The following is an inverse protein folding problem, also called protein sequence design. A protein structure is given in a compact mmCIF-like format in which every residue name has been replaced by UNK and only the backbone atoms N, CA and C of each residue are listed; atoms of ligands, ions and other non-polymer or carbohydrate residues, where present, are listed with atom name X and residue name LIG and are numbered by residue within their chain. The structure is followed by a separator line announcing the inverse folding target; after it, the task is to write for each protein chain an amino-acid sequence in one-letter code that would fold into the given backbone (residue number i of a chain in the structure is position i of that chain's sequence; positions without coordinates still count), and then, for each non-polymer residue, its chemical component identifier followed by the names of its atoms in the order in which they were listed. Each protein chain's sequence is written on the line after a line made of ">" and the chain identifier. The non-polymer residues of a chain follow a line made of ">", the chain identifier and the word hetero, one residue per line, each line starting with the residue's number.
data_IF_663212762792
#
_entry.id   IF_663212762792
#
_cell.length_a   1.000
_cell.length_b   1.000
_cell.length_c   1.000
_cell.angle_alpha   90.00
_cell.angle_beta   90.00
_cell.angle_gamma   90.00
#
_symmetry.space_group_name_H-M   'P 1'
#
loop_
_entity.id
_entity.type
_entity.pdbx_description
1 polymer ?
#
# COMPACT_ATOMS: atom_id res chain seq x y z
N UNK A 1 23.81 -11.79 -44.49
CA UNK A 1 22.55 -12.17 -44.12
C UNK A 1 22.58 -12.91 -42.46
N UNK A 2 22.52 -12.13 -41.18
CA UNK A 2 22.79 -12.42 -39.90
C UNK A 2 20.66 -12.49 -39.84
N UNK A 3 20.32 -13.34 -38.84
CA UNK A 3 19.19 -13.59 -38.74
C UNK A 3 18.98 -13.58 -37.83
N UNK A 4 17.82 -12.20 -37.36
CA UNK A 4 17.41 -11.60 -36.12
C UNK A 4 16.76 -12.66 -34.99
N UNK A 5 17.24 -12.68 -34.01
CA UNK A 5 16.15 -14.03 -33.15
C UNK A 5 15.20 -12.92 -32.38
N UNK A 6 14.08 -13.19 -32.69
CA UNK A 6 12.99 -12.46 -32.12
C UNK A 6 12.94 -13.20 -31.14
N UNK A 7 12.90 -12.08 -29.77
CA UNK A 7 12.89 -12.59 -28.48
C UNK A 7 11.33 -13.03 -28.14
N UNK A 8 10.43 -14.16 -28.11
CA UNK A 8 9.17 -14.38 -27.90
C UNK A 8 8.73 -13.54 -26.46
N UNK A 9 8.11 -12.48 -26.64
CA UNK A 9 7.18 -11.86 -25.48
C UNK A 9 6.45 -12.83 -24.70
N UNK A 10 6.71 -13.85 -23.69
CA UNK A 10 5.90 -14.38 -23.16
C UNK A 10 4.60 -13.64 -22.73
N UNK A 11 3.66 -14.17 -22.95
CA UNK A 11 1.86 -13.47 -22.82
C UNK A 11 1.79 -13.81 -21.38
N UNK A 12 1.32 -13.00 -20.39
CA UNK A 12 0.83 -13.40 -19.49
C UNK A 12 0.40 -14.65 -18.51
N UNK A 13 0.99 -14.90 -17.56
CA UNK A 13 0.74 -14.81 -15.96
C UNK A 13 0.07 -14.01 -15.32
N UNK A 14 -0.65 -14.02 -14.60
CA UNK A 14 -1.64 -13.03 -13.72
C UNK A 14 -0.82 -12.52 -12.85
N UNK A 15 -0.55 -10.86 -13.11
CA UNK A 15 0.35 -9.95 -12.65
C UNK A 15 0.50 -9.96 -11.48
N UNK A 16 1.42 -10.87 -11.00
CA UNK A 16 1.91 -10.93 -9.72
C UNK A 16 2.46 -9.62 -9.22
N UNK A 17 2.36 -9.03 -8.01
CA UNK A 17 2.76 -7.57 -8.02
C UNK A 17 4.55 -7.84 -7.68
N UNK A 18 5.41 -7.05 -8.47
CA UNK A 18 6.64 -7.46 -8.49
C UNK A 18 7.57 -6.41 -7.64
N UNK A 19 7.12 -5.57 -7.37
CA UNK A 19 7.27 -4.62 -6.14
C UNK A 19 6.47 -3.91 -5.43
N UNK A 20 6.81 -3.56 -4.30
CA UNK A 20 5.91 -2.36 -3.64
C UNK A 20 6.89 -1.09 -3.21
N UNK A 21 6.33 -0.40 -3.67
CA UNK A 21 6.84 1.47 -3.56
C UNK A 21 6.54 2.31 -2.29
N UNK A 22 7.04 2.91 -1.61
CA UNK A 22 6.47 3.61 -0.42
C UNK A 22 7.52 5.11 -0.14
N UNK A 23 6.54 5.80 -0.23
CA UNK A 23 7.14 7.52 0.15
C UNK A 23 6.28 7.56 1.43
N UNK A 24 6.58 8.44 2.43
CA UNK A 24 6.10 8.73 3.93
C UNK A 24 6.14 9.91 3.99
N UNK A 25 5.27 10.78 3.94
CA UNK A 25 5.04 12.06 4.58
C UNK A 25 4.92 12.31 5.86
N UNK A 26 5.52 12.06 6.81
CA UNK A 26 5.36 12.12 8.58
C UNK A 26 4.90 13.08 8.53
N UNK A 27 4.68 14.82 8.19
CA UNK A 27 4.16 15.92 8.86
C UNK A 27 2.75 15.73 8.44
N UNK A 28 2.44 14.58 7.60
CA UNK A 28 1.05 14.91 7.33
C UNK A 28 0.04 13.49 7.16
N UNK A 29 1.54 12.71 7.44
CA UNK A 29 0.96 11.09 7.76
C UNK A 29 0.59 10.46 6.21
N UNK A 30 0.86 11.11 5.71
CA UNK A 30 0.32 10.59 3.94
C UNK A 30 1.78 9.69 3.62
N UNK A 31 0.96 8.70 3.25
CA UNK A 31 1.50 7.73 2.20
C UNK A 31 1.31 7.54 1.15
N UNK A 32 2.34 7.54 0.30
CA UNK A 32 2.44 7.38 -1.52
C UNK A 32 2.97 6.28 -1.36
N UNK A 33 2.15 4.67 -2.38
CA UNK A 33 2.46 3.55 -2.43
C UNK A 33 1.96 3.55 -4.05
N UNK A 34 2.28 1.97 -4.46
CA UNK A 34 2.73 1.40 -6.03
C UNK A 34 2.77 0.18 -5.19
N UNK A 35 1.74 -1.03 -6.01
CA UNK A 35 1.76 -2.45 -5.66
C UNK A 35 0.80 -2.76 -4.37
N UNK A 36 0.49 -1.71 -3.75
CA UNK A 36 -0.88 -1.98 -3.01
C UNK A 36 -2.24 -1.09 -3.24
N UNK A 37 -3.04 -2.32 -3.06
CA UNK A 37 -4.38 -1.76 -4.03
C UNK A 37 -4.93 -1.75 -2.74
N UNK A 38 -6.47 -1.41 -3.32
CA UNK A 38 -7.86 -0.75 -2.30
C UNK A 38 -8.24 -2.40 -1.09
N UNK A 39 -7.72 -3.27 -2.31
CA UNK A 39 -8.26 -4.81 -1.44
C UNK A 39 -7.17 -5.12 -0.74
N UNK A 40 -5.73 -4.63 -0.87
CA UNK A 40 -4.53 -5.17 0.26
C UNK A 40 -4.65 -3.99 1.47
N UNK A 41 -5.28 -2.73 0.72
CA UNK A 41 -6.03 -1.64 2.32
C UNK A 41 -6.85 -2.64 2.56
N UNK A 42 -8.52 -3.00 2.46
CA UNK A 42 -8.90 -4.03 3.37
C UNK A 42 -8.78 -5.02 3.50
N UNK A 43 -7.45 -5.94 3.81
CA UNK A 43 -7.41 -6.76 4.12
C UNK A 43 -6.09 -6.97 5.31
N UNK A 44 -5.52 -5.73 5.19
CA UNK A 44 -4.71 -5.36 6.11
C UNK A 44 -5.37 -4.00 7.55
N UNK A 45 -6.37 -3.55 7.65
CA UNK A 45 -6.22 -2.97 8.51
C UNK A 45 -7.42 -3.35 9.57
N UNK A 46 -7.22 -3.14 11.00
CA UNK A 46 -7.95 -3.18 11.66
C UNK A 46 -9.21 -3.18 11.80
N UNK A 47 -9.24 -1.40 12.09
CA UNK A 47 -10.81 -0.86 12.42
C UNK A 47 -11.17 -0.69 10.97
N UNK A 48 -12.05 -1.25 10.18
CA UNK A 48 -12.65 -1.39 9.21
C UNK A 48 -13.76 0.03 9.26
N UNK A 49 -13.32 1.15 8.08
CA UNK A 49 -14.54 2.08 7.99
C UNK A 49 -15.91 1.78 7.89
N UNK A 50 -16.97 2.16 8.96
CA UNK A 50 -18.05 1.68 8.84
C UNK A 50 -18.73 2.44 7.65
N UNK A 51 -18.49 3.38 7.48
CA UNK A 51 -18.68 4.06 6.07
C UNK A 51 -18.13 4.63 5.38
N UNK A 52 -17.95 5.20 4.14
CA UNK A 52 -17.70 6.18 3.33
C UNK A 52 -18.25 6.96 1.98
N UNK A 53 -17.66 8.49 2.07
CA UNK A 53 -18.02 9.53 1.66
C UNK A 53 -17.09 8.99 0.20
N UNK A 54 -17.60 9.32 -1.38
CA UNK A 54 -17.18 9.51 -2.25
C UNK A 54 -17.03 10.65 -2.56
N UNK A 55 -15.52 11.45 -2.73
CA UNK A 55 -15.01 12.74 -3.02
C UNK A 55 -15.40 12.46 -4.59
N UNK A 56 -15.67 12.04 -5.35
CA UNK A 56 -15.53 11.86 -7.04
C UNK A 56 -17.16 12.06 -6.80
N UNK A 57 -18.20 13.39 -7.59
CA UNK A 57 -19.64 13.65 -7.52
C UNK A 57 -20.00 12.71 -8.92
N UNK A 58 -18.97 12.31 -9.68
CA UNK A 58 -19.79 11.58 -10.96
C UNK A 58 -19.17 10.15 -10.57
N UNK A 59 -19.22 9.72 -9.12
CA UNK A 59 -19.47 7.98 -9.34
C UNK A 59 -20.32 7.67 -9.56
N UNK A 60 -20.79 6.27 -10.00
CA UNK A 60 -21.84 5.83 -10.37
C UNK A 60 -22.06 5.01 -9.21
N UNK A 61 -21.38 4.44 -8.11
CA UNK A 61 -21.73 3.55 -6.96
C UNK A 61 -22.03 4.48 -6.27
N UNK A 62 -22.82 4.00 -4.73
CA UNK A 62 -23.03 4.26 -3.82
C UNK A 62 -24.41 5.29 -3.52
N UNK A 63 -25.17 5.38 -2.16
CA UNK A 63 -26.26 6.16 -2.10
C UNK A 63 -26.29 7.64 -2.49
N UNK A 64 -27.24 8.39 -3.14
CA UNK A 64 -26.88 10.21 -2.74
C UNK A 64 -27.49 10.96 -1.88
N UNK A 65 -26.45 11.52 -1.01
CA UNK A 65 -26.67 12.19 0.31
C UNK A 65 -27.06 13.31 0.16
N UNK A 66 -28.17 13.71 0.85
CA UNK A 66 -28.45 15.34 -0.07
C UNK A 66 -28.33 16.28 0.72
N UNK A 67 -27.40 16.33 1.92
CA UNK A 67 -26.80 17.58 2.80
C UNK A 67 -25.23 17.71 1.99
N UNK A 68 -24.54 16.86 1.52
CA UNK A 68 -23.25 16.84 1.15
C UNK A 68 -23.27 16.87 -0.21
N UNK A 69 -24.47 16.80 -0.58
CA UNK A 69 -24.55 16.43 -2.44
C UNK A 69 -23.49 15.69 -3.19
N UNK A 70 -22.84 14.88 -2.03
CA UNK A 70 -21.90 13.76 -2.55
C UNK A 70 -22.76 11.65 -2.00
N UNK A 71 -22.07 11.17 -2.38
CA UNK A 71 -22.63 9.78 -2.49
C UNK A 71 -21.92 8.84 -1.52
N UNK A 72 -22.41 7.99 -0.74
CA UNK A 72 -22.15 7.26 0.65
C UNK A 72 -22.18 5.65 -0.12
N UNK A 73 -21.12 5.29 0.66
CA UNK A 73 -21.21 3.76 1.18
C UNK A 73 -21.15 3.47 2.73
N UNK A 74 -22.97 2.80 2.86
CA UNK A 74 -23.59 2.58 4.44
C UNK A 74 -23.21 1.35 4.89
N UNK A 75 -22.62 1.37 5.83
CA UNK A 75 -22.39 0.24 6.93
C UNK A 75 -21.36 -0.54 6.31
N UNK A 76 -20.60 -1.44 7.38
CA UNK A 76 -19.45 -2.07 6.80
C UNK A 76 -19.26 -3.09 6.09
N UNK A 77 -20.32 -3.88 5.76
CA UNK A 77 -20.57 -4.89 4.76
C UNK A 77 -20.28 -4.38 3.40
N UNK A 78 -21.51 -3.06 2.96
CA UNK A 78 -20.93 -2.83 2.02
C UNK A 78 -20.03 -1.99 1.55
N UNK A 79 -19.22 -1.03 2.58
CA UNK A 79 -17.87 -0.48 2.59
C UNK A 79 -17.06 -1.97 2.12
N UNK A 80 -17.11 -3.14 2.60
CA UNK A 80 -16.35 -4.30 3.15
C UNK A 80 -16.30 -4.28 1.09
N UNK A 81 -17.46 -4.88 0.99
CA UNK A 81 -18.05 -5.27 -0.78
C UNK A 81 -17.20 -4.32 -1.58
N UNK A 82 -17.51 -2.70 -1.26
CA UNK A 82 -16.58 -1.88 -2.22
C UNK A 82 -14.91 -1.70 -2.59
N UNK A 83 -14.87 -2.24 -1.52
CA UNK A 83 -13.13 -1.87 -1.19
C UNK A 83 -12.45 -3.15 -1.65
N UNK A 84 -13.00 -4.48 -1.55
CA UNK A 84 -13.10 -5.56 -2.34
C UNK A 84 -13.21 -5.64 -3.88
N UNK A 85 -14.38 -4.99 -4.46
CA UNK A 85 -14.87 -5.02 -5.80
C UNK A 85 -13.40 -3.91 -6.51
N UNK A 86 -13.25 -2.75 -5.83
CA UNK A 86 -12.04 -1.75 -6.13
C UNK A 86 -10.80 -2.82 -6.57
N UNK A 87 -10.52 -3.95 -6.03
CA UNK A 87 -9.53 -4.47 -6.26
C UNK A 87 -9.27 -5.48 -7.26
N UNK A 88 -10.57 -5.66 -7.66
CA UNK A 88 -10.93 -6.34 -9.00
C UNK A 88 -10.97 -5.48 -10.36
N UNK A 89 -11.82 -4.52 -10.17
CA UNK A 89 -11.80 -3.85 -11.32
C UNK A 89 -10.89 -2.71 -11.62
N UNK A 90 -9.61 -2.95 -11.88
CA UNK A 90 -8.85 -2.01 -12.33
C UNK A 90 -9.17 -0.94 -13.19
N UNK A 91 -10.16 -1.03 -13.93
CA UNK A 91 -11.00 -0.22 -15.09
C UNK A 91 -12.10 1.15 -13.95
N UNK A 92 -12.32 0.70 -13.33
CA UNK A 92 -12.81 1.99 -12.69
C UNK A 92 -12.00 3.06 -11.83
N UNK A 93 -12.19 4.57 -12.39
CA UNK A 93 -11.52 5.95 -13.13
C UNK A 93 -11.52 6.15 -10.97
N UNK A 94 -10.15 6.84 -11.10
CA UNK A 94 -9.93 7.78 -9.64
C UNK A 94 -10.87 7.28 -8.63
N UNK A 95 -10.84 6.51 -7.64
CA UNK A 95 -11.61 6.45 -6.57
C UNK A 95 -10.99 7.20 -5.30
N UNK A 96 -11.54 8.64 -4.69
CA UNK A 96 -11.26 9.41 -3.86
C UNK A 96 -12.29 9.18 -2.69
N UNK A 97 -12.06 8.71 -1.46
CA UNK A 97 -13.13 8.88 -0.61
C UNK A 97 -12.70 8.88 1.05
N UNK A 98 -13.56 9.44 1.89
CA UNK A 98 -13.41 9.47 3.56
C UNK A 98 -14.27 8.49 3.80
N UNK A 99 -13.16 8.02 5.24
CA UNK A 99 -14.59 7.14 5.78
C UNK A 99 -15.22 8.24 7.04
N UNK A 100 -16.11 7.71 7.57
CA UNK A 100 -16.65 8.55 8.90
C UNK A 100 -17.59 7.73 9.68
N UNK A 101 -17.86 7.95 10.77
CA UNK A 101 -18.33 7.23 11.54
C UNK A 101 -19.59 7.08 11.69
N UNK A 102 -20.60 8.10 11.74
CA UNK A 102 -22.37 8.35 11.63
C UNK A 102 -22.56 9.18 10.71
N UNK A 103 -23.63 8.61 10.18
CA UNK A 103 -24.22 9.83 9.49
C UNK A 103 -24.89 11.12 9.38
N UNK A 104 -25.26 10.54 11.15
CA UNK A 104 -26.02 12.46 11.94
C UNK A 104 -24.65 13.25 11.58
N UNK A 105 -23.26 13.14 11.82
CA UNK A 105 -22.16 14.01 11.04
C UNK A 105 -22.41 14.57 9.93
N UNK A 106 -22.82 13.50 8.82
CA UNK A 106 -22.85 14.39 7.67
C UNK A 106 -23.98 15.68 7.75
N UNK A 107 -24.94 15.83 8.26
CA UNK A 107 -26.01 17.17 8.88
C UNK A 107 -25.28 17.90 9.19
N UNK A 108 -24.09 17.78 10.37
CA UNK A 108 -23.07 18.71 10.98
C UNK A 108 -22.34 19.80 10.30
N UNK A 109 -21.80 19.14 8.87
CA UNK A 109 -21.40 19.88 8.03
C UNK A 109 -21.66 21.35 7.58
N UNK A 110 -20.95 22.28 7.82
CA UNK A 110 -21.44 23.33 7.34
C UNK A 110 -20.73 23.59 5.37
N UNK A 111 -21.81 24.61 5.20
CA UNK A 111 -21.62 24.57 3.56
C UNK A 111 -20.07 24.82 3.21
N UNK A 112 -19.08 25.75 3.67
CA UNK A 112 -17.63 25.58 4.10
C UNK A 112 -17.00 23.98 3.61
N UNK A 113 -17.38 23.68 4.90
CA UNK A 113 -16.43 22.30 5.25
C UNK A 113 -16.89 21.24 4.00
N UNK A 114 -18.30 21.01 3.54
CA UNK A 114 -18.53 20.62 2.26
C UNK A 114 -17.86 20.77 1.14
N UNK A 115 -17.56 21.68 0.78
CA UNK A 115 -16.82 23.00 -0.42
C UNK A 115 -15.45 22.52 -0.55
N UNK A 116 -14.95 22.48 1.14
CA UNK A 116 -13.06 21.89 1.31
C UNK A 116 -13.04 20.17 0.70
N UNK A 117 -14.05 19.88 1.05
CA UNK A 117 -14.34 18.10 0.79
C UNK A 117 -14.43 18.05 -0.52
N UNK A 118 -15.11 18.91 -1.43
CA UNK A 118 -15.39 18.64 -2.53
C UNK A 118 -14.19 19.23 -3.21
N UNK A 119 -13.42 20.23 -2.85
CA UNK A 119 -12.13 20.64 -3.46
C UNK A 119 -11.39 19.76 -3.21
N UNK A 120 -10.91 19.23 -2.11
CA UNK A 120 -10.06 17.99 -1.68
C UNK A 120 -9.99 16.68 -2.94
N UNK A 121 -11.62 16.65 -3.01
CA UNK A 121 -11.55 15.79 -4.28
C UNK A 121 -11.20 15.89 -5.69
N UNK A 122 -11.57 17.18 -6.19
CA UNK A 122 -11.20 17.46 -7.22
C UNK A 122 -9.64 18.20 -7.63
N UNK A 123 -9.13 18.70 -6.47
CA UNK A 123 -7.76 19.04 -6.41
C UNK A 123 -6.79 17.79 -6.08
N UNK A 124 -5.88 17.82 -6.62
CA UNK A 124 -4.61 17.27 -5.96
C UNK A 124 -3.54 18.17 -5.19
N UNK A 125 -4.35 19.21 -4.51
CA UNK A 125 -3.55 19.22 -3.50
C UNK A 125 -3.63 19.35 -1.83
N UNK A 126 -2.35 19.68 -1.07
CA UNK A 126 -2.82 19.30 -0.07
C UNK A 126 -3.39 19.98 0.89
N UNK A 127 -4.54 19.86 1.61
CA UNK A 127 -4.71 20.33 2.90
C UNK A 127 -3.78 20.05 3.81
N UNK A 128 -3.82 21.27 4.91
CA UNK A 128 -3.26 21.39 6.36
C UNK A 128 -3.83 20.59 6.96
N UNK A 129 -4.96 19.86 7.28
CA UNK A 129 -5.56 18.67 8.07
C UNK A 129 -6.26 17.98 6.90
N UNK A 130 -6.01 16.67 6.66
CA UNK A 130 -6.94 15.93 5.88
C UNK A 130 -8.36 15.30 6.85
N UNK A 131 -8.06 15.58 7.76
CA UNK A 131 -8.99 14.74 9.16
C UNK A 131 -9.71 15.46 9.92
N UNK A 132 -11.22 15.52 8.91
CA UNK A 132 -11.99 16.37 9.59
C UNK A 132 -12.40 15.84 11.28
N UNK A 133 -12.67 16.80 12.20
CA UNK A 133 -13.30 16.43 13.41
C UNK A 133 -14.63 16.07 12.96
N UNK A 134 -15.49 16.54 12.53
CA UNK A 134 -16.91 16.21 12.50
C UNK A 134 -17.01 15.02 12.17
N UNK A 135 -16.43 14.27 11.02
CA UNK A 135 -16.46 13.52 10.36
C UNK A 135 -15.56 12.17 11.26
N UNK A 136 -14.54 12.09 12.14
CA UNK A 136 -14.21 11.56 13.02
C UNK A 136 -12.95 10.28 11.93
N UNK A 137 -13.01 10.69 11.03
CA UNK A 137 -12.51 9.80 9.89
C UNK A 137 -10.77 9.34 10.26
N UNK A 138 -10.54 8.08 10.27
CA UNK A 138 -9.14 7.96 10.16
C UNK A 138 -8.30 7.40 8.73
N UNK A 139 -9.33 7.78 7.60
CA UNK A 139 -8.49 7.63 6.48
C UNK A 139 -9.00 8.75 5.30
N UNK A 140 -8.20 9.09 4.38
CA UNK A 140 -8.65 9.53 3.43
C UNK A 140 -7.69 8.92 2.26
N UNK A 141 -8.47 8.45 0.91
CA UNK A 141 -7.81 7.19 0.15
C UNK A 141 -8.03 8.19 -1.01
N UNK A 142 -6.99 8.06 -2.00
CA UNK A 142 -6.81 8.36 -3.51
C UNK A 142 -6.16 7.37 -4.34
N UNK A 143 -6.82 6.69 -5.47
CA UNK A 143 -6.25 6.08 -6.03
C UNK A 143 -5.97 7.50 -7.43
N UNK A 144 -4.37 6.76 -7.77
CA UNK A 144 -4.08 7.99 -8.54
C UNK A 144 -3.72 6.92 -10.13
N UNK A 145 -3.21 7.34 -10.95
CA UNK A 145 -2.92 7.60 -12.55
C UNK A 145 -1.44 6.25 -12.05
N UNK A 146 -1.48 5.10 -13.39
CA UNK A 146 0.07 4.07 -12.81
C UNK A 146 -0.19 3.21 -11.77
N UNK A 147 -1.33 2.99 -11.07
CA UNK A 147 -1.69 2.33 -9.71
C UNK A 147 -1.10 2.96 -8.30
N UNK A 148 -0.54 4.38 -8.34
CA UNK A 148 -0.06 4.73 -7.16
C UNK A 148 -1.59 5.14 -6.51
N UNK A 149 -1.13 4.77 -5.02
CA UNK A 149 -2.18 5.64 -3.98
C UNK A 149 -1.71 6.10 -3.26
N UNK A 150 -2.59 7.33 -3.17
CA UNK A 150 -2.42 8.41 -2.04
C UNK A 150 -2.90 7.92 -0.60
N UNK A 151 -2.59 8.02 0.10
CA UNK A 151 -3.34 7.37 1.39
C UNK A 151 -3.03 8.22 2.57
N UNK A 152 -4.02 9.04 3.73
CA UNK A 152 -3.63 9.75 4.58
C UNK A 152 -3.78 9.08 6.07
N UNK A 153 -3.23 8.78 6.79
CA UNK A 153 -3.89 7.80 7.95
C UNK A 153 -3.44 8.79 9.35
N UNK A 154 -4.86 8.37 10.21
CA UNK A 154 -4.63 8.89 11.49
C UNK A 154 -3.24 8.72 12.42
N UNK A 155 -3.70 7.45 12.44
CA UNK A 155 -2.43 6.31 12.52
C UNK A 155 -1.96 5.63 12.18
N UNK A 156 -0.80 5.97 12.28
CA UNK A 156 0.57 5.43 10.91
C UNK A 156 0.78 3.54 11.38
N UNK A 157 0.53 3.53 11.91
CA UNK A 157 0.49 2.00 12.69
C UNK A 157 -0.67 1.33 11.57
N UNK A 158 -1.53 1.62 11.35
CA UNK A 158 -2.65 0.78 9.90
C UNK A 158 -1.80 0.66 8.72
N UNK A 159 -0.77 1.90 8.16
CA UNK A 159 -0.28 1.43 7.02
C UNK A 159 0.99 0.46 7.18
N UNK A 160 1.67 0.25 8.70
CA UNK A 160 2.36 -0.77 8.37
C UNK A 160 1.87 -2.07 9.01
N UNK A 161 0.70 -2.59 9.45
CA UNK A 161 0.04 -3.59 9.28
C UNK A 161 -0.36 -3.48 7.78
N UNK A 162 -1.19 -3.22 7.01
CA UNK A 162 -1.26 -3.06 5.85
C UNK A 162 -0.12 -3.19 4.92
N UNK A 163 0.96 -3.19 5.44
CA UNK A 163 2.17 -3.27 4.36
C UNK A 163 2.39 -4.82 4.91
N UNK A 164 2.59 -4.92 6.19
CA UNK A 164 2.96 -6.42 6.34
C UNK A 164 1.93 -7.66 5.80
N UNK A 165 0.64 -6.80 5.99
CA UNK A 165 -0.33 -8.16 5.23
C UNK A 165 -0.05 -8.04 3.96
N UNK A 166 0.64 -7.02 3.23
CA UNK A 166 0.85 -7.04 1.89
C UNK A 166 2.15 -7.86 1.54
N UNK A 167 3.13 -7.97 2.02
CA UNK A 167 3.97 -8.62 2.39
C UNK A 167 3.56 -10.13 2.53
N UNK A 168 3.26 -10.57 3.51
CA UNK A 168 3.02 -11.97 3.40
C UNK A 168 2.16 -12.28 2.69
N UNK A 169 1.62 -11.28 1.89
CA UNK A 169 0.73 -12.37 0.86
C UNK A 169 1.33 -12.97 -0.22
N UNK A 170 1.85 -11.86 -0.94
CA UNK A 170 2.87 -12.17 -1.79
C UNK A 170 4.04 -13.17 -1.35
N UNK A 171 4.60 -12.94 0.04
CA UNK A 171 5.59 -14.01 -0.26
C UNK A 171 4.96 -15.43 -0.34
N UNK A 172 4.09 -15.88 0.70
CA UNK A 172 2.98 -16.58 0.31
C UNK A 172 2.58 -17.08 -1.03
N UNK A 173 2.46 -16.37 -1.94
CA UNK A 173 2.45 -16.68 -3.37
C UNK A 173 3.71 -16.93 -3.66
N UNK A 174 4.55 -16.58 -3.71
CA UNK A 174 5.86 -16.76 -4.31
C UNK A 174 6.79 -18.10 -3.61
N UNK A 175 6.61 -18.40 -2.76
CA UNK A 175 6.90 -19.31 -1.58
C UNK A 175 6.44 -20.93 -2.24
N UNK A 176 4.88 -20.44 -2.33
CA UNK A 176 4.10 -21.75 -3.15
C UNK A 176 3.99 -21.47 -4.94
N UNK A 177 4.24 -20.85 -5.37
CA UNK A 177 3.92 -20.54 -7.21
C UNK A 177 4.48 -21.81 -8.04
N UNK A 178 6.00 -21.92 -7.56
CA UNK A 178 6.71 -23.44 -8.27
C UNK A 178 6.66 -24.85 -7.75
N UNK A 179 5.19 -25.21 -6.85
CA UNK A 179 5.15 -26.49 -6.45
C UNK A 179 4.15 -27.13 -7.78
N UNK A 180 4.54 -28.90 -7.24
CA UNK A 180 4.36 -29.95 -8.06
C UNK A 180 2.42 -29.76 -7.35
N UNK A 181 1.52 -30.14 -7.98
CA UNK A 181 0.29 -30.61 -7.57
C UNK A 181 0.66 -31.39 -6.11
N UNK A 182 1.52 -32.35 -5.94
CA UNK A 182 1.26 -32.87 -5.08
C UNK A 182 1.75 -32.42 -3.57
N UNK A 183 2.41 -31.13 -3.71
CA UNK A 183 3.15 -30.39 -2.58
C UNK A 183 1.90 -29.91 -1.46
N UNK A 184 2.10 -30.40 -0.29
CA UNK A 184 1.08 -29.11 0.54
C UNK A 184 1.90 -27.59 0.49
N UNK A 185 0.89 -26.49 0.64
CA UNK A 185 1.29 -25.42 0.62
C UNK A 185 2.09 -24.91 1.75
N UNK A 186 2.85 -24.20 1.65
CA UNK A 186 3.85 -24.55 3.04
C UNK A 186 3.23 -22.69 3.53
N UNK A 187 2.68 -23.00 5.27
CA UNK A 187 2.39 -21.98 5.62
C UNK A 187 3.58 -21.01 5.70
N UNK A 188 3.37 -19.54 5.61
CA UNK A 188 4.04 -18.27 5.80
C UNK A 188 3.39 -17.57 6.90
N UNK A 189 3.94 -17.03 7.74
CA UNK A 189 3.83 -16.56 9.54
C UNK A 189 3.53 -14.96 9.01
N UNK A 190 2.35 -14.78 9.44
CA UNK A 190 2.08 -13.18 8.82
C UNK A 190 3.38 -12.40 9.51
N UNK A 191 4.40 -11.18 8.90
CA UNK A 191 4.79 -10.44 9.24
C UNK A 191 4.66 -9.62 10.59
N UNK A 192 5.13 -9.39 11.32
CA UNK A 192 5.00 -8.12 12.42
C UNK A 192 5.31 -6.90 12.22
N UNK A 193 4.42 -6.32 12.24
CA UNK A 193 4.52 -4.46 11.51
C UNK A 193 5.71 -3.99 12.13
N UNK A 194 5.69 -4.30 13.54
CA UNK A 194 6.80 -3.60 14.23
C UNK A 194 8.27 -3.78 13.62
N UNK A 195 8.39 -5.20 12.90
CA UNK A 195 9.39 -4.96 12.49
C UNK A 195 9.80 -3.99 11.38
N UNK A 196 8.90 -3.33 10.47
CA UNK A 196 8.68 -2.54 9.51
C UNK A 196 9.07 -1.01 10.10
N UNK A 197 8.85 -0.59 11.21
CA UNK A 197 9.00 0.42 11.52
C UNK A 197 10.14 1.04 11.62
N UNK A 198 11.43 0.17 12.02
CA UNK A 198 12.48 0.85 11.76
C UNK A 198 13.03 1.59 10.18
N UNK A 199 12.35 1.02 9.50
CA UNK A 199 12.21 1.70 7.99
C UNK A 199 11.69 2.74 7.88
N UNK A 200 10.60 3.45 8.88
CA UNK A 200 10.31 4.85 8.71
C UNK A 200 11.28 6.14 8.14
N UNK A 201 12.63 6.25 8.86
CA UNK A 201 13.49 7.16 8.01
C UNK A 201 13.56 6.92 6.77
N UNK A 202 14.54 5.29 6.27
CA UNK A 202 13.79 5.52 4.67
C UNK A 202 12.91 5.57 4.29
N UNK A 203 11.77 5.11 4.42
CA UNK A 203 10.27 5.52 3.62
C UNK A 203 10.02 6.77 3.17
N UNK A 204 10.78 8.21 4.20
CA UNK A 204 10.76 9.48 4.11
C UNK A 204 11.27 9.77 2.58
N UNK A 205 12.10 9.28 2.25
CA UNK A 205 13.21 9.15 1.42
C UNK A 205 13.11 8.59 -0.11
N UNK A 206 12.08 7.46 0.45
CA UNK A 206 11.47 6.75 -0.96
C UNK A 206 12.19 4.97 -0.97
N UNK A 207 11.60 4.58 -0.69
CA UNK A 207 11.82 2.74 -0.61
C UNK A 207 11.07 1.95 -1.76
N UNK A 208 11.57 1.15 -2.29
CA UNK A 208 10.87 -0.29 -2.55
C UNK A 208 11.44 -1.86 -2.16
N UNK A 209 10.59 -2.29 -2.09
CA UNK A 209 10.38 -4.06 -2.02
C UNK A 209 10.64 -4.65 -3.21
N UNK A 210 11.34 -5.29 -3.15
CA UNK A 210 12.00 -6.07 -4.74
C UNK A 210 11.43 -7.60 -4.70
N UNK A 211 10.22 -8.26 -5.00
CA UNK A 211 10.31 -9.86 -4.92
C UNK A 211 10.30 -10.29 -6.25
N UNK A 212 10.78 -9.29 -7.60
CA UNK A 212 11.32 -9.98 -8.11
C UNK A 212 12.39 -10.30 -8.39
N UNK A 213 13.29 -9.48 -7.57
CA UNK A 213 15.17 -9.58 -6.80
C UNK A 213 14.72 -10.86 -5.99
N UNK A 214 13.76 -11.29 -5.51
CA UNK A 214 13.83 -11.91 -4.27
C UNK A 214 14.85 -13.34 -4.52
N UNK A 215 15.60 -13.58 -3.60
CA UNK A 215 16.28 -15.10 -3.52
C UNK A 215 15.65 -16.21 -2.13
N UNK A 216 15.84 -17.16 -2.32
CA UNK A 216 15.85 -18.16 -1.57
C UNK A 216 16.78 -19.09 -1.12
N UNK A 217 17.33 -18.88 -0.15
CA UNK A 217 18.88 -18.93 0.17
C UNK A 217 18.83 -19.75 1.52
N UNK A 218 19.55 -20.95 2.18
CA UNK A 218 19.52 -21.97 3.50
C UNK A 218 18.36 -22.08 3.77
N UNK A 219 16.92 -22.02 3.48
CA UNK A 219 15.97 -22.16 4.20
C UNK A 219 15.47 -20.90 4.59
N UNK A 220 16.01 -19.68 4.09
CA UNK A 220 15.43 -17.86 4.24
C UNK A 220 15.29 -17.70 2.81
N UNK A 221 13.99 -16.99 2.84
CA UNK A 221 13.57 -16.29 1.90
C UNK A 221 13.61 -14.28 1.77
N UNK A 222 15.04 -14.15 0.88
CA UNK A 222 15.43 -12.75 1.57
C UNK A 222 14.69 -11.63 0.23
N UNK A 223 14.05 -10.78 0.37
CA UNK A 223 13.55 -9.72 -0.11
C UNK A 223 14.30 -8.11 -0.34
N UNK A 224 14.77 -8.22 -1.06
CA UNK A 224 16.02 -6.93 -1.01
C UNK A 224 15.09 -5.44 -1.68
N UNK A 225 15.47 -4.70 -0.67
CA UNK A 225 15.03 -3.45 -0.10
C UNK A 225 16.04 -1.94 -0.51
N UNK A 226 15.22 -1.49 -1.56
CA UNK A 226 15.91 -1.03 -2.38
C UNK A 226 16.00 0.82 -2.19
N UNK A 227 16.65 1.88 -1.85
CA UNK A 227 16.12 3.75 -1.65
C UNK A 227 15.90 4.14 -3.68
N UNK A 228 15.05 5.17 -3.80
CA UNK A 228 14.56 5.30 -5.08
C UNK A 228 14.52 7.18 -4.69
N UNK A 229 15.59 7.91 -5.78
CA UNK A 229 16.14 8.99 -5.71
C UNK A 229 14.60 9.73 -6.37
N UNK A 230 14.12 9.35 -7.18
CA UNK A 230 12.73 9.73 -7.73
C UNK A 230 11.65 9.60 -7.39
N UNK A 231 10.41 10.14 -7.52
CA UNK A 231 8.97 10.08 -7.43
C UNK A 231 8.74 9.13 -8.68
N UNK A 232 8.26 7.98 -8.48
CA UNK A 232 8.11 6.98 -9.55
C UNK A 232 7.25 7.37 -10.77
N UNK A 233 7.33 7.99 -12.03
CA UNK A 233 6.97 7.09 -13.03
C UNK A 233 8.10 5.90 -13.53
N UNK A 234 7.39 5.05 -12.34
CA UNK A 234 8.34 3.64 -12.34
C UNK A 234 8.20 3.03 -13.43
N UNK A 235 8.88 3.45 -14.20
CA UNK A 235 9.66 3.02 -15.65
C UNK A 235 10.45 1.70 -14.52
N UNK A 236 10.86 0.76 -15.23
CA UNK A 236 11.85 -0.11 -14.90
C UNK A 236 13.46 -0.43 -15.29
N UNK A 237 13.58 0.97 -15.49
CA UNK A 237 14.86 1.78 -15.67
C UNK A 237 15.76 2.41 -14.84
N UNK A 238 15.14 2.66 -13.91
CA UNK A 238 15.36 3.47 -12.16
C UNK A 238 16.72 2.43 -11.85
N UNK A 239 16.45 1.11 -11.30
CA UNK A 239 17.56 0.57 -11.24
C UNK A 239 18.72 0.55 -11.84
N UNK A 240 19.78 1.69 -12.07
CA UNK A 240 20.68 1.35 -12.90
C UNK A 240 22.07 1.24 -11.77
N UNK A 241 21.95 1.61 -10.65
CA UNK A 241 23.10 1.09 -9.46
C UNK A 241 22.51 0.53 -8.97
N UNK A 242 22.14 -0.88 -8.85
CA UNK A 242 21.57 -1.72 -7.61
C UNK A 242 22.43 -1.74 -6.46
N UNK A 243 23.84 -1.43 -6.64
CA UNK A 243 24.62 -1.95 -5.29
C UNK A 243 24.88 -0.34 -4.62
N UNK A 244 24.64 0.71 -5.26
CA UNK A 244 24.46 2.18 -4.44
C UNK A 244 23.29 2.47 -3.34
N UNK A 245 22.08 1.92 -4.25
CA UNK A 245 20.66 2.02 -3.66
C UNK A 245 20.63 1.12 -2.95
N UNK A 246 21.05 -0.07 -2.53
CA UNK A 246 21.02 -1.21 -1.70
C UNK A 246 20.71 -0.56 -0.01
N UNK A 247 19.37 -0.79 0.41
CA UNK A 247 19.30 -1.00 1.52
C UNK A 247 19.52 -1.94 2.88
N UNK A 248 19.28 -3.14 2.41
CA UNK A 248 19.22 -4.53 2.86
C UNK A 248 17.89 -5.38 2.78
N UNK A 249 17.37 -6.47 3.47
CA UNK A 249 16.62 -7.76 3.29
C UNK A 249 16.02 -7.39 4.65
N UNK A 250 14.53 -7.60 3.72
CA UNK A 250 13.15 -8.12 4.95
C UNK A 250 13.40 -9.72 4.75
N UNK A 251 13.72 -10.72 5.48
CA UNK A 251 14.03 -11.84 5.57
C UNK A 251 12.96 -12.39 6.04
N UNK A 252 12.58 -13.86 5.48
CA UNK A 252 12.03 -14.70 6.26
C UNK A 252 12.75 -15.93 5.94
N UNK A 253 12.63 -16.85 7.78
CA UNK A 253 13.16 -17.94 7.79
C UNK A 253 12.26 -19.08 7.71
N UNK A 254 12.19 -19.87 6.74
CA UNK A 254 11.11 -21.28 6.81
C UNK A 254 11.20 -22.55 7.65
N UNK A 255 12.11 -22.47 8.37
CA UNK A 255 12.27 -23.57 9.33
C UNK A 255 11.54 -23.01 10.72
N UNK A 256 11.88 -21.39 11.23
CA UNK A 256 11.77 -21.06 12.41
C UNK A 256 10.15 -20.36 11.88
N UNK A 257 9.92 -20.22 10.68
CA UNK A 257 8.37 -19.09 10.57
C UNK A 257 8.59 -17.91 10.96
N UNK A 258 9.96 -17.60 11.05
CA UNK A 258 10.01 -16.26 11.62
C UNK A 258 10.68 -14.93 10.75
N UNK A 259 10.02 -13.57 10.61
CA UNK A 259 10.50 -12.48 10.05
C UNK A 259 11.60 -11.84 10.98
N UNK A 260 12.32 -11.19 9.84
CA UNK A 260 13.43 -10.28 10.12
C UNK A 260 14.16 -9.13 9.27
N UNK A 261 14.15 -7.96 9.71
CA UNK A 261 14.84 -7.46 9.15
C UNK A 261 16.39 -6.88 9.16
N UNK A 262 17.20 -6.79 8.41
CA UNK A 262 18.76 -6.25 8.13
C UNK A 262 19.06 -5.34 7.16
N UNK A 263 19.22 -4.46 7.51
CA UNK A 263 19.69 -3.48 7.16
C UNK A 263 21.13 -2.95 7.53
N UNK A 264 21.69 -2.73 6.06
CA UNK A 264 23.15 -2.41 6.41
C UNK A 264 23.74 -0.88 7.01
N UNK A 265 24.27 -0.39 8.12
CA UNK A 265 24.16 0.41 8.76
C UNK A 265 25.26 1.52 8.36
N UNK A 266 25.92 1.29 7.33
CA UNK A 266 26.50 2.26 6.40
C UNK A 266 25.37 3.99 6.21
N UNK A 267 24.66 3.72 5.87
CA UNK A 267 23.49 4.53 5.05
C UNK A 267 22.63 5.91 6.43
N UNK A 268 22.50 5.26 7.55
CA UNK A 268 22.26 6.06 8.39
C UNK A 268 22.45 7.04 9.42
N UNK A 269 24.05 7.11 9.69
CA UNK A 269 24.59 7.87 10.52
C UNK A 269 24.26 7.79 12.15
N UNK A 270 23.15 6.17 12.30
CA UNK A 270 22.67 6.24 13.24
C UNK A 270 23.26 4.81 13.72
N UNK A 271 24.17 5.04 14.85
CA UNK A 271 24.60 3.79 15.46
C UNK A 271 23.43 3.11 16.00
N UNK A 272 22.65 1.91 15.17
CA UNK A 272 21.81 1.10 15.40
C UNK A 272 22.44 -0.57 16.31
N UNK A 273 22.65 -0.19 17.36
CA UNK A 273 23.09 -1.46 18.36
C UNK A 273 22.16 -2.66 17.59
N UNK A 274 22.23 -4.05 17.00
CA UNK A 274 22.25 -4.77 16.80
C UNK A 274 20.72 -5.00 17.63
N UNK A 275 19.60 -5.19 17.12
CA UNK A 275 18.29 -5.50 17.86
C UNK A 275 17.91 -6.39 17.24
N UNK A 276 18.32 -7.41 17.80
CA UNK A 276 17.29 -8.90 17.54
C UNK A 276 16.24 -8.80 18.22
N UNK A 277 15.29 -8.15 17.39
CA UNK A 277 13.66 -8.50 17.75
C UNK A 277 13.26 -9.30 17.21
N UNK A 278 13.27 -10.47 18.22
CA UNK A 278 12.55 -12.41 17.90
C UNK A 278 11.05 -12.44 18.39
#
# INVERSE_FOLDING_TARGET
>A
MKVMNQCAVKRGGKGMTSSIYIHLDTTSNIVLTQGINAGDFHRGIVHPPKNILLLNPSSELGEFENHTTMKIIRGEAAVSQFLQNLSKNRLLLENKWIDFTDLAMLKELTPLEISELLYFGHMKTHLYSPFFYKLQNNFVYFDLENGLNRTYYRYLDEFYRILASKITHIALERLNDRRSFFRKAQPVSKVNSEILKPLKEAMKEGIFFSFEHAITENGEFLIPIYFVEETPQLNRALIKNEEEQFLGYLIYNQDRQTWRLKVEDQLFGFSTKNTLIS
#
